data_IF_688638080130
#
_entry.id   IF_688638080130
#
_cell.length_a   1.000
_cell.length_b   1.000
_cell.length_c   1.000
_cell.angle_alpha   90.00
_cell.angle_beta   90.00
_cell.angle_gamma   90.00
#
_symmetry.space_group_name_H-M   'P 1'
#
loop_
_entity.id
_entity.type
_entity.pdbx_description
1 polymer ?
#
# COMPACT_ATOMS: atom_id res chain seq x y z
N UNK A 1 -25.28 -34.13 -33.66
CA UNK A 1 -25.39 -33.16 -32.02
C UNK A 1 -23.44 -33.38 -31.48
N UNK A 2 -22.52 -33.53 -31.96
CA UNK A 2 -21.29 -33.45 -31.98
C UNK A 2 -19.89 -32.43 -32.13
N UNK A 3 -20.54 -31.56 -32.96
CA UNK A 3 -19.98 -30.33 -32.97
C UNK A 3 -19.69 -28.96 -32.39
N UNK A 4 -21.30 -28.70 -32.04
CA UNK A 4 -21.61 -28.13 -30.80
C UNK A 4 -20.84 -27.71 -29.39
N UNK A 5 -20.63 -28.99 -28.71
CA UNK A 5 -19.77 -29.33 -27.40
C UNK A 5 -18.59 -28.64 -27.49
N UNK A 6 -17.79 -29.16 -28.75
CA UNK A 6 -16.49 -28.36 -29.11
C UNK A 6 -16.31 -26.72 -28.83
N UNK A 7 -17.48 -26.40 -29.50
CA UNK A 7 -17.28 -24.90 -29.21
C UNK A 7 -17.14 -24.30 -27.68
N UNK A 8 -18.12 -25.03 -26.82
CA UNK A 8 -18.77 -24.21 -25.75
C UNK A 8 -17.29 -24.60 -24.70
N UNK A 9 -16.56 -25.46 -24.84
CA UNK A 9 -15.25 -25.56 -23.95
C UNK A 9 -14.66 -24.85 -24.08
N UNK A 10 -14.08 -24.10 -25.55
CA UNK A 10 -13.66 -22.83 -25.86
C UNK A 10 -13.52 -21.74 -25.36
N UNK A 11 -14.70 -20.93 -25.35
CA UNK A 11 -15.61 -19.59 -24.09
C UNK A 11 -15.13 -20.24 -22.80
N UNK A 12 -14.86 -21.22 -22.26
CA UNK A 12 -14.17 -21.35 -21.12
C UNK A 12 -13.43 -20.76 -20.67
N UNK A 13 -12.28 -20.94 -21.57
CA UNK A 13 -10.65 -20.92 -21.10
C UNK A 13 -10.15 -19.43 -21.36
N UNK A 14 -10.95 -18.47 -21.09
CA UNK A 14 -10.58 -16.85 -20.78
C UNK A 14 -11.41 -15.89 -19.79
N UNK A 15 -11.67 -17.03 -19.36
CA UNK A 15 -12.72 -15.76 -17.96
C UNK A 15 -11.75 -16.04 -16.86
N UNK A 16 -10.57 -16.84 -16.52
CA UNK A 16 -9.70 -17.10 -15.52
C UNK A 16 -7.95 -16.06 -15.62
N UNK A 17 -7.91 -15.44 -16.06
CA UNK A 17 -7.32 -14.21 -16.22
C UNK A 17 -7.91 -13.10 -14.63
N UNK A 18 -7.91 -13.98 -14.03
CA UNK A 18 -8.17 -12.95 -13.02
C UNK A 18 -7.33 -12.20 -12.51
N UNK A 19 -7.67 -10.66 -12.62
CA UNK A 19 -6.38 -9.80 -11.95
C UNK A 19 -5.50 -9.94 -10.98
N UNK A 20 -4.47 -10.60 -11.48
CA UNK A 20 -3.33 -10.47 -10.36
C UNK A 20 -3.07 -9.69 -10.90
N UNK A 21 -3.19 -8.61 -9.61
CA UNK A 21 -2.53 -7.28 -9.24
C UNK A 21 -1.23 -7.12 -9.40
N UNK A 22 -0.34 -6.71 -10.05
CA UNK A 22 1.03 -7.89 -10.23
C UNK A 22 1.85 -6.91 -9.56
N UNK A 23 2.25 -7.43 -8.51
CA UNK A 23 3.68 -7.10 -7.73
C UNK A 23 4.54 -6.44 -8.58
N UNK A 24 4.94 -5.17 -8.00
CA UNK A 24 6.14 -4.15 -8.97
C UNK A 24 7.23 -4.16 -8.22
N UNK A 25 8.32 -4.13 -8.97
CA UNK A 25 9.47 -3.84 -8.02
C UNK A 25 9.47 -2.94 -7.09
N UNK A 26 10.34 -2.88 -5.82
CA UNK A 26 10.31 -1.95 -4.78
C UNK A 26 11.22 -0.61 -4.92
N UNK A 27 11.38 -0.06 -5.93
CA UNK A 27 11.92 1.23 -6.35
C UNK A 27 11.40 2.54 -6.01
N UNK A 28 12.44 3.66 -5.87
CA UNK A 28 11.98 4.92 -5.81
C UNK A 28 10.60 5.70 -6.49
N UNK A 29 10.76 5.43 -8.21
CA UNK A 29 10.02 5.85 -8.52
C UNK A 29 8.57 5.10 -8.64
N UNK A 30 8.72 3.85 -7.93
CA UNK A 30 6.91 3.04 -7.63
C UNK A 30 6.51 3.76 -6.47
N UNK A 31 7.27 4.38 -5.36
CA UNK A 31 6.56 4.54 -4.23
C UNK A 31 6.80 5.98 -4.21
N UNK A 32 6.99 7.04 -5.39
CA UNK A 32 7.05 8.31 -4.87
C UNK A 32 5.77 8.00 -5.61
N UNK A 33 4.57 8.09 -4.95
CA UNK A 33 3.59 8.60 -5.29
C UNK A 33 2.89 9.61 -3.79
N UNK A 34 1.50 9.95 -4.60
CA UNK A 34 0.34 10.15 -3.07
C UNK A 34 -0.70 8.83 -3.04
N UNK A 35 -0.40 8.51 -0.99
CA UNK A 35 -1.24 7.62 -0.91
C UNK A 35 -1.83 7.86 -0.28
N UNK A 36 -2.98 7.74 -0.18
CA UNK A 36 -4.26 7.11 0.80
C UNK A 36 -4.77 6.37 1.39
N UNK A 37 -4.59 6.26 3.09
CA UNK A 37 -5.32 5.36 3.93
C UNK A 37 -6.35 4.57 3.33
N UNK A 38 -6.62 3.55 2.85
CA UNK A 38 -8.10 2.54 2.46
C UNK A 38 -8.35 1.44 4.09
N UNK A 39 -7.25 1.15 4.40
CA UNK A 39 -7.34 0.03 5.26
C UNK A 39 -6.70 -0.15 5.92
N UNK A 40 -6.83 -1.14 7.24
CA UNK A 40 -5.59 -1.38 8.10
C UNK A 40 -6.37 -3.20 8.21
N UNK A 41 -4.80 -3.23 8.73
CA UNK A 41 -5.04 -5.61 9.15
C UNK A 41 -4.20 -5.49 10.36
N UNK A 42 -4.51 -5.67 11.16
CA UNK A 42 -4.08 -6.08 12.47
C UNK A 42 -4.79 -7.35 13.13
N UNK A 43 -3.97 -8.84 13.26
CA UNK A 43 -5.11 -9.84 13.86
C UNK A 43 -5.17 -9.53 15.45
N UNK A 44 -4.93 -8.77 16.00
CA UNK A 44 -5.14 -8.48 16.93
C UNK A 44 -6.51 -7.77 17.71
N UNK A 45 -7.09 -7.18 16.50
CA UNK A 45 -8.29 -6.57 16.78
C UNK A 45 -9.24 -7.24 16.06
N UNK A 46 -10.65 -7.01 17.36
CA UNK A 46 -11.57 -7.21 16.30
C UNK A 46 -12.37 -6.23 15.52
N UNK A 47 -13.48 -6.97 14.31
CA UNK A 47 -13.81 -5.87 13.22
C UNK A 47 -14.59 -4.74 13.64
N UNK A 48 -14.99 -4.26 14.70
CA UNK A 48 -15.46 -3.46 14.98
C UNK A 48 -14.29 -2.47 15.95
N UNK A 49 -13.21 -3.15 16.41
CA UNK A 49 -12.28 -1.93 16.82
C UNK A 49 -11.08 -1.65 15.58
N UNK A 50 -11.11 -2.76 14.41
CA UNK A 50 -10.76 -2.41 13.16
C UNK A 50 -11.35 -1.33 12.91
N UNK A 51 -12.62 -1.34 12.61
CA UNK A 51 -13.46 -0.45 11.92
C UNK A 51 -13.34 1.22 12.35
N UNK A 52 -13.24 1.08 14.08
CA UNK A 52 -12.56 2.29 14.23
C UNK A 52 -11.89 2.93 14.18
N UNK A 53 -10.41 2.51 14.71
CA UNK A 53 -8.92 2.63 14.27
C UNK A 53 -9.35 2.76 12.87
N UNK A 54 -9.70 2.66 12.00
CA UNK A 54 -9.86 2.83 10.19
C UNK A 54 -10.33 4.23 10.32
N UNK A 55 -11.75 4.38 11.12
CA UNK A 55 -11.89 5.57 11.16
C UNK A 55 -10.99 7.10 11.39
N UNK A 56 -10.21 6.46 12.55
CA UNK A 56 -9.49 7.53 13.08
C UNK A 56 -8.68 8.26 12.47
N UNK A 57 -7.71 7.53 11.24
CA UNK A 57 -6.96 7.45 10.03
C UNK A 57 -7.70 7.98 8.63
N UNK A 58 -9.00 8.04 8.66
CA UNK A 58 -9.94 8.28 7.74
C UNK A 58 -9.27 10.02 7.11
N UNK A 59 -8.73 10.28 5.80
CA UNK A 59 -8.30 11.20 5.36
C UNK A 59 -6.47 11.46 5.45
N UNK A 60 -5.80 10.13 6.21
CA UNK A 60 -4.20 9.88 6.17
C UNK A 60 -3.94 10.18 5.42
N UNK A 61 -2.77 11.09 4.72
CA UNK A 61 -1.87 11.02 3.76
C UNK A 61 -0.27 10.90 3.67
N UNK A 62 -0.09 9.86 2.46
CA UNK A 62 1.54 9.60 2.82
C UNK A 62 1.96 10.16 1.27
N UNK A 63 3.04 10.77 1.32
CA UNK A 63 3.34 11.79 -0.15
C UNK A 63 5.01 11.06 -0.06
N UNK A 64 5.45 10.60 -0.96
CA UNK A 64 6.88 10.39 -1.31
C UNK A 64 6.73 10.74 -2.75
N UNK A 65 7.84 12.13 -3.07
CA UNK A 65 8.29 12.70 -3.82
C UNK A 65 9.33 12.15 -4.61
N UNK A 66 9.49 12.33 -5.83
CA UNK A 66 11.12 11.78 -7.19
C UNK A 66 11.86 12.54 -6.63
N UNK A 67 11.98 13.52 -5.63
CA UNK A 67 13.03 14.69 -5.41
C UNK A 67 13.67 14.29 -3.55
N UNK A 68 12.85 13.08 -3.40
CA UNK A 68 13.15 12.59 -1.74
C UNK A 68 12.71 13.49 -1.02
N UNK A 69 11.85 14.01 -1.38
CA UNK A 69 10.79 15.08 -0.41
C UNK A 69 9.63 13.72 0.22
N UNK A 70 8.99 14.47 1.70
CA UNK A 70 8.00 13.69 1.56
C UNK A 70 7.07 14.10 2.47
N UNK A 71 6.04 14.19 2.92
CA UNK A 71 4.64 14.49 3.40
C UNK A 71 4.02 13.63 4.17
N UNK A 72 3.89 13.66 5.27
CA UNK A 72 2.50 12.74 6.25
C UNK A 72 1.63 13.91 6.58
N UNK A 73 0.41 13.65 6.33
CA UNK A 73 -1.18 14.36 6.49
C UNK A 73 -1.53 13.80 7.36
N UNK A 74 -1.68 13.84 8.43
CA UNK A 74 -2.34 12.95 9.79
C UNK A 74 -2.70 13.99 10.93
N UNK A 75 -3.63 14.78 11.31
CA UNK A 75 -4.16 15.76 11.96
C UNK A 75 -3.28 16.95 11.84
N UNK A 76 -2.18 17.02 11.98
CA UNK A 76 -1.41 18.25 11.43
C UNK A 76 -0.46 17.16 10.20
N UNK A 77 0.27 18.64 9.34
CA UNK A 77 0.83 18.48 8.55
C UNK A 77 2.89 17.74 8.94
N UNK A 78 3.20 16.98 8.34
CA UNK A 78 4.64 17.06 8.59
C UNK A 78 5.51 16.40 7.44
N UNK A 79 6.51 17.57 7.03
CA UNK A 79 7.13 17.31 5.79
C UNK A 79 8.93 17.27 6.08
N UNK A 80 9.50 16.92 5.57
CA UNK A 80 10.66 16.07 5.51
C UNK A 80 11.20 15.24 4.37
N UNK A 81 12.58 14.65 5.06
CA UNK A 81 13.02 13.78 3.56
C UNK A 81 13.13 12.57 3.61
N UNK A 82 12.91 11.54 3.03
CA UNK A 82 13.04 10.14 2.86
C UNK A 82 14.02 9.62 1.94
N UNK A 83 14.36 8.36 2.23
CA UNK A 83 14.94 7.63 1.48
C UNK A 83 14.43 5.93 1.41
N UNK A 84 15.16 5.08 0.45
CA UNK A 84 14.53 3.54 0.43
C UNK A 84 15.80 2.89 0.59
N UNK A 85 15.58 1.73 1.58
CA UNK A 85 16.82 0.65 1.79
C UNK A 85 16.15 -0.75 0.89
N UNK A 86 16.12 -0.66 -0.08
CA UNK A 86 15.77 -1.63 -1.04
C UNK A 86 16.38 -3.51 -0.32
N UNK A 87 17.39 -3.25 0.59
CA UNK A 87 17.52 -4.11 0.96
C UNK A 87 17.04 -5.32 1.95
N UNK A 88 16.74 -3.84 2.79
CA UNK A 88 15.47 -4.27 3.98
C UNK A 88 14.11 -3.74 3.61
N UNK A 89 14.32 -3.37 2.70
CA UNK A 89 12.35 -3.00 2.30
C UNK A 89 12.02 -2.11 2.71
N UNK A 90 12.85 -0.90 3.73
CA UNK A 90 12.39 0.47 4.19
C UNK A 90 12.74 1.15 4.12
N UNK A 91 11.33 2.16 3.85
CA UNK A 91 11.69 3.50 3.46
C UNK A 91 11.91 3.86 4.63
N UNK A 92 12.67 4.98 5.19
CA UNK A 92 13.14 6.07 5.65
C UNK A 92 12.87 7.13 5.85
N UNK A 93 12.10 8.37 6.56
CA UNK A 93 11.55 9.32 6.97
C UNK A 93 12.24 10.38 8.25
N UNK A 94 12.61 11.43 7.73
CA UNK A 94 13.01 11.88 9.30
C UNK A 94 11.87 13.75 8.67
N UNK A 95 11.55 14.25 9.48
CA UNK A 95 10.66 15.16 9.78
C UNK A 95 10.83 16.17 11.22
N UNK A 96 10.72 17.23 11.35
CA UNK A 96 11.01 18.22 12.92
C UNK A 96 10.63 17.18 14.13
N UNK A 97 9.99 15.90 13.94
CA UNK A 97 9.13 15.35 15.27
C UNK A 97 10.51 13.98 15.11
N UNK A 98 11.61 13.81 14.36
CA UNK A 98 12.43 12.65 14.31
C UNK A 98 12.23 12.05 12.83
N UNK A 99 13.06 10.42 13.17
CA UNK A 99 12.96 9.53 12.46
C UNK A 99 12.03 8.77 12.30
N UNK A 100 11.39 7.79 11.52
CA UNK A 100 10.52 7.02 11.24
C UNK A 100 11.06 5.88 10.57
N UNK A 101 10.65 4.58 10.14
CA UNK A 101 11.24 3.48 9.52
C UNK A 101 9.39 3.19 8.67
N UNK A 102 9.12 2.67 7.95
CA UNK A 102 7.93 1.84 6.67
C UNK A 102 8.50 0.68 6.28
N UNK A 103 8.31 0.16 7.15
CA UNK A 103 8.37 -1.70 5.79
C UNK A 103 7.63 -1.96 5.43
N UNK A 104 7.91 -2.12 3.64
CA UNK A 104 6.96 -2.84 2.56
C UNK A 104 6.72 -3.83 2.78
N UNK A 105 5.69 -4.25 2.94
CA UNK A 105 4.69 -5.48 2.90
C UNK A 105 4.27 -6.05 1.39
N UNK A 106 4.01 -5.13 1.17
CA UNK A 106 3.45 -5.35 -0.22
C UNK A 106 4.02 -4.00 -1.08
N UNK A 107 4.03 -4.50 -2.51
CA UNK A 107 3.91 -2.91 -3.36
C UNK A 107 3.37 -3.42 -4.79
N UNK A 108 2.09 -2.93 -5.16
CA UNK A 108 1.62 -3.24 -6.33
C UNK A 108 1.46 -1.76 -6.96
N UNK A 109 0.90 -1.60 -8.13
CA UNK A 109 0.66 -0.43 -9.03
C UNK A 109 -0.23 0.57 -8.49
N UNK A 110 -1.45 -0.16 -7.65
CA UNK A 110 -2.33 0.68 -7.45
C UNK A 110 -2.51 0.34 -5.29
N UNK A 111 -1.89 -0.08 -4.55
CA UNK A 111 -1.78 -0.82 -3.80
C UNK A 111 -0.12 -0.54 -2.52
N UNK A 112 -0.42 0.15 -1.63
CA UNK A 112 1.23 -0.15 -1.15
C UNK A 112 0.58 -0.61 0.40
N UNK A 113 1.36 -1.37 1.03
CA UNK A 113 1.22 -1.85 2.16
C UNK A 113 2.71 -1.67 3.59
N UNK A 114 1.91 -0.84 4.42
CA UNK A 114 2.94 -0.47 5.11
C UNK A 114 3.01 -0.64 6.96
N UNK A 115 4.19 -1.00 7.48
CA UNK A 115 3.71 -0.54 8.67
C UNK A 115 5.10 0.38 9.52
N UNK A 116 4.60 1.12 10.26
CA UNK A 116 5.38 2.30 11.10
C UNK A 116 6.41 1.56 11.93
N UNK A 117 7.54 1.75 11.98
CA UNK A 117 8.25 1.50 12.93
C UNK A 117 8.30 -0.04 13.42
N UNK A 118 8.27 -0.69 12.46
CA UNK A 118 7.68 -2.17 13.02
C UNK A 118 7.01 -2.62 13.89
N UNK A 119 5.43 -1.73 13.78
CA UNK A 119 4.24 -2.47 14.31
C UNK A 119 3.34 -3.22 13.62
N UNK A 120 2.98 -4.04 14.17
CA UNK A 120 1.96 -5.41 14.16
C UNK A 120 1.06 -5.08 13.32
N UNK A 121 0.60 -3.61 13.48
CA UNK A 121 -0.17 -3.34 12.51
C UNK A 121 0.38 -3.11 10.94
N UNK A 122 -0.81 -3.08 10.36
CA UNK A 122 0.02 -2.92 8.75
C UNK A 122 -1.62 -1.97 8.32
N UNK A 123 -1.36 -0.83 7.38
CA UNK A 123 -1.46 0.16 7.17
C UNK A 123 -2.03 -0.22 5.48
N UNK A 124 -3.44 -0.40 4.69
CA UNK A 124 -3.08 -0.30 3.33
C UNK A 124 -3.24 1.20 2.74
N UNK A 125 -2.23 1.54 1.70
CA UNK A 125 -2.68 2.36 1.11
C UNK A 125 -2.79 2.48 -0.68
N UNK A 126 -3.82 3.06 -0.91
CA UNK A 126 -3.93 2.92 -2.51
C UNK A 126 -3.44 4.52 -2.47
N UNK A 127 -3.14 4.65 -4.35
CA UNK A 127 -3.19 6.41 -4.73
C UNK A 127 -4.26 6.78 -5.00
N UNK A 128 -3.75 8.42 -4.84
CA UNK A 128 -5.02 9.61 -4.51
C UNK A 128 -5.38 9.87 -6.15
#
# INVERSE_FOLDING_TARGET
>A
MKKILLYLLLLIGFISFGQQKSSVAINENNIAKKWVVKNIINPKLSEAERLENLSMLEGTKLIFNTDMSYTFEFVTELTGTWRLDKTSRKIHTKDRRGENTWTVHSLKENEIVLSRNDAIQKIVFVPE
#
